data_IF_132776590868
#
_entry.id   IF_132776590868
#
_cell.length_a   1.000
_cell.length_b   1.000
_cell.length_c   1.000
_cell.angle_alpha   90.00
_cell.angle_beta   90.00
_cell.angle_gamma   90.00
#
_symmetry.space_group_name_H-M   'P 1'
#
loop_
_entity.id
_entity.type
_entity.pdbx_description
1 polymer ?
#
# COMPACT_ATOMS: atom_id res chain seq x y z
N UNK A 1 -71.70 -48.12 -15.45
CA UNK A 1 -70.38 -48.41 -15.43
C UNK A 1 -69.45 -47.50 -16.42
N UNK A 2 -68.58 -46.90 -15.56
CA UNK A 2 -67.62 -45.52 -15.91
C UNK A 2 -66.08 -46.59 -16.19
N UNK A 3 -65.83 -46.47 -17.31
CA UNK A 3 -64.46 -47.53 -16.60
C UNK A 3 -63.41 -46.26 -16.73
N UNK A 4 -62.85 -46.18 -15.94
CA UNK A 4 -61.73 -45.14 -15.87
C UNK A 4 -60.15 -45.70 -16.07
N UNK A 5 -60.09 -45.04 -17.32
CA UNK A 5 -58.71 -45.49 -17.54
C UNK A 5 -57.79 -44.70 -16.76
N UNK A 6 -56.90 -45.39 -16.06
CA UNK A 6 -55.20 -45.05 -15.32
C UNK A 6 -54.45 -45.19 -16.17
N UNK A 7 -54.38 -44.02 -17.09
CA UNK A 7 -52.60 -44.05 -18.14
C UNK A 7 -51.62 -43.99 -16.43
N UNK A 8 -50.93 -44.80 -16.38
CA UNK A 8 -49.65 -44.67 -15.89
C UNK A 8 -48.48 -44.14 -16.49
N UNK A 9 -48.48 -43.14 -16.36
CA UNK A 9 -47.31 -42.38 -16.87
C UNK A 9 -46.24 -42.82 -16.01
N UNK A 10 -45.25 -44.22 -16.35
CA UNK A 10 -43.97 -44.53 -16.19
C UNK A 10 -42.72 -43.46 -16.62
N UNK A 11 -42.86 -42.13 -15.81
CA UNK A 11 -41.84 -41.59 -15.98
C UNK A 11 -40.48 -42.16 -15.90
N UNK A 12 -39.75 -42.83 -16.51
CA UNK A 12 -38.34 -43.50 -16.79
C UNK A 12 -37.65 -42.50 -16.24
N UNK A 13 -36.45 -43.26 -15.37
CA UNK A 13 -35.56 -42.14 -15.09
C UNK A 13 -34.26 -42.37 -15.93
N UNK A 14 -34.75 -41.63 -17.23
CA UNK A 14 -33.65 -41.07 -18.37
C UNK A 14 -33.12 -40.55 -17.77
N UNK A 15 -32.97 -39.09 -17.05
CA UNK A 15 -31.94 -38.26 -16.44
C UNK A 15 -31.00 -39.09 -15.63
N UNK A 16 -30.80 -40.16 -15.07
CA UNK A 16 -30.08 -40.17 -14.16
C UNK A 16 -28.91 -40.75 -14.70
N UNK A 17 -29.24 -41.67 -15.77
CA UNK A 17 -28.22 -42.31 -16.61
C UNK A 17 -27.16 -40.77 -17.60
N UNK A 18 -28.11 -40.01 -17.51
CA UNK A 18 -28.10 -39.02 -19.07
C UNK A 18 -26.41 -38.44 -18.16
N UNK A 19 -26.38 -38.08 -17.01
CA UNK A 19 -25.56 -36.93 -16.35
C UNK A 19 -23.98 -37.39 -15.67
N UNK A 20 -24.15 -38.74 -14.75
CA UNK A 20 -22.68 -39.12 -15.54
C UNK A 20 -22.25 -39.36 -16.80
N UNK A 21 -22.49 -39.63 -17.88
CA UNK A 21 -22.10 -39.33 -19.35
C UNK A 21 -21.64 -37.60 -19.41
N UNK A 22 -21.96 -36.93 -18.77
CA UNK A 22 -21.87 -35.22 -18.63
C UNK A 22 -20.24 -35.18 -18.46
N UNK A 23 -20.58 -35.83 -17.18
CA UNK A 23 -18.98 -35.44 -16.53
C UNK A 23 -17.65 -36.03 -17.37
N UNK A 24 -17.88 -37.35 -18.27
CA UNK A 24 -17.38 -38.44 -19.38
C UNK A 24 -17.18 -37.35 -20.45
N UNK A 25 -18.26 -36.87 -21.23
CA UNK A 25 -18.30 -35.80 -22.32
C UNK A 25 -17.61 -34.70 -22.15
N UNK A 26 -17.47 -34.09 -21.39
CA UNK A 26 -16.34 -32.72 -20.89
C UNK A 26 -15.17 -33.39 -20.59
N UNK A 27 -14.55 -34.38 -20.34
CA UNK A 27 -13.60 -35.39 -20.27
C UNK A 27 -13.31 -35.47 -21.41
N UNK A 28 -13.64 -35.95 -22.58
CA UNK A 28 -13.27 -36.48 -23.67
C UNK A 28 -13.31 -34.90 -24.61
N UNK A 29 -14.20 -34.07 -24.51
CA UNK A 29 -13.99 -32.72 -25.32
C UNK A 29 -12.73 -32.09 -24.87
N UNK A 30 -12.51 -32.26 -23.48
CA UNK A 30 -11.01 -31.55 -23.31
C UNK A 30 -10.16 -32.25 -23.26
N UNK A 31 -10.00 -33.61 -23.92
CA UNK A 31 -8.86 -34.37 -24.04
C UNK A 31 -8.71 -34.27 -25.59
N UNK A 32 -10.11 -33.90 -26.17
CA UNK A 32 -9.71 -33.50 -27.66
C UNK A 32 -9.17 -32.59 -28.00
N UNK A 33 -9.82 -31.17 -27.38
CA UNK A 33 -8.78 -29.89 -27.30
C UNK A 33 -7.34 -29.92 -26.85
N UNK A 34 -6.98 -30.43 -25.78
CA UNK A 34 -5.89 -30.47 -25.53
C UNK A 34 -4.66 -31.86 -26.41
N UNK A 35 -5.56 -32.58 -27.61
CA UNK A 35 -4.85 -33.47 -28.65
C UNK A 35 -4.40 -32.19 -29.82
N UNK A 36 -4.93 -31.02 -29.99
CA UNK A 36 -5.34 -30.18 -31.33
C UNK A 36 -4.11 -28.82 -30.30
N UNK A 37 -3.33 -28.40 -29.44
CA UNK A 37 -2.62 -27.27 -28.60
C UNK A 37 -1.39 -27.21 -29.50
N UNK A 38 -1.13 -28.13 -30.06
CA UNK A 38 0.60 -28.12 -30.66
C UNK A 38 0.08 -27.61 -31.94
N UNK A 39 -0.91 -28.00 -32.55
CA UNK A 39 -1.18 -27.56 -34.25
C UNK A 39 -2.26 -26.35 -34.54
N UNK A 40 -3.18 -26.54 -34.10
CA UNK A 40 -4.05 -25.35 -34.21
C UNK A 40 -5.53 -25.86 -32.95
N UNK A 41 -5.62 -25.35 -32.33
CA UNK A 41 -5.91 -25.68 -30.82
C UNK A 41 -7.74 -25.28 -31.91
N UNK A 42 -8.70 -26.36 -31.50
CA UNK A 42 -10.45 -26.16 -31.77
C UNK A 42 -11.02 -25.63 -30.70
N UNK A 43 -11.32 -23.77 -30.69
CA UNK A 43 -11.99 -23.97 -29.30
C UNK A 43 -13.22 -24.08 -29.32
N UNK A 44 -13.79 -25.30 -30.44
CA UNK A 44 -15.18 -25.84 -30.21
C UNK A 44 -15.59 -26.65 -29.64
N UNK A 45 -14.05 -27.59 -29.20
CA UNK A 45 -13.94 -28.79 -28.31
C UNK A 45 -14.55 -28.15 -26.51
N UNK A 46 -13.67 -27.42 -26.68
CA UNK A 46 -13.73 -26.54 -24.67
C UNK A 46 -15.08 -25.84 -24.90
N UNK A 47 -15.87 -25.40 -25.67
CA UNK A 47 -16.91 -25.00 -25.67
C UNK A 47 -18.49 -26.38 -25.32
N UNK A 48 -17.98 -27.13 -26.23
CA UNK A 48 -19.04 -28.43 -25.31
C UNK A 48 -18.43 -29.06 -24.55
N UNK A 49 -16.89 -29.17 -23.89
CA UNK A 49 -16.78 -29.21 -22.42
C UNK A 49 -17.31 -28.50 -22.05
N UNK A 50 -17.30 -26.97 -21.32
CA UNK A 50 -17.88 -26.14 -20.65
C UNK A 50 -19.44 -26.50 -20.51
N UNK A 51 -20.01 -26.57 -21.74
CA UNK A 51 -21.58 -27.05 -21.58
C UNK A 51 -21.67 -28.06 -20.75
N UNK A 52 -20.94 -29.44 -20.94
CA UNK A 52 -21.12 -30.73 -20.35
C UNK A 52 -20.78 -30.43 -19.47
N UNK A 53 -20.01 -29.84 -18.42
CA UNK A 53 -19.28 -29.51 -17.37
C UNK A 53 -20.07 -28.74 -16.42
N UNK A 54 -20.60 -27.83 -16.80
CA UNK A 54 -21.55 -26.68 -16.07
C UNK A 54 -22.78 -27.27 -15.57
N UNK A 55 -23.24 -28.46 -16.56
CA UNK A 55 -24.58 -29.34 -16.64
C UNK A 55 -23.99 -30.44 -14.95
N UNK A 56 -23.44 -31.12 -15.30
CA UNK A 56 -22.10 -31.44 -14.51
C UNK A 56 -22.16 -30.86 -13.24
N UNK A 57 -22.09 -30.10 -12.75
CA UNK A 57 -22.20 -28.84 -11.60
C UNK A 57 -23.50 -28.74 -10.36
N UNK A 58 -24.72 -29.03 -11.53
CA UNK A 58 -25.38 -28.50 -11.26
C UNK A 58 -26.40 -30.03 -10.86
N UNK A 59 -25.97 -31.13 -10.77
CA UNK A 59 -26.67 -32.14 -10.71
C UNK A 59 -26.04 -32.90 -9.52
N UNK A 60 -27.36 -33.43 -8.83
CA UNK A 60 -26.99 -33.90 -7.82
C UNK A 60 -26.33 -35.27 -7.02
N UNK A 61 -25.89 -35.97 -8.04
CA UNK A 61 -24.73 -36.90 -8.33
C UNK A 61 -23.55 -36.83 -8.57
N UNK A 62 -23.23 -35.61 -9.27
CA UNK A 62 -21.67 -35.24 -9.63
C UNK A 62 -21.49 -33.86 -8.99
N UNK A 63 -22.28 -32.75 -8.63
CA UNK A 63 -22.06 -31.74 -7.62
C UNK A 63 -21.11 -31.92 -6.54
N UNK A 64 -20.96 -33.23 -6.18
CA UNK A 64 -20.05 -33.18 -4.70
C UNK A 64 -18.97 -34.24 -5.47
N UNK A 65 -18.41 -34.45 -6.52
CA UNK A 65 -17.22 -35.36 -6.96
C UNK A 65 -16.19 -34.27 -7.03
N UNK A 66 -14.98 -34.37 -6.42
CA UNK A 66 -13.59 -34.01 -7.10
C UNK A 66 -13.47 -33.78 -8.20
N UNK A 67 -13.22 -34.74 -9.08
CA UNK A 67 -13.42 -35.26 -10.44
C UNK A 67 -14.19 -34.21 -11.34
N UNK A 68 -15.62 -33.67 -10.79
CA UNK A 68 -15.86 -32.84 -11.67
C UNK A 68 -15.41 -31.57 -11.58
N UNK A 69 -14.97 -31.21 -10.38
CA UNK A 69 -14.33 -29.65 -10.65
C UNK A 69 -12.70 -29.82 -11.10
N UNK A 70 -12.43 -30.90 -10.93
CA UNK A 70 -11.02 -30.51 -11.88
C UNK A 70 -11.40 -30.81 -13.36
N UNK A 71 -12.12 -31.22 -13.65
CA UNK A 71 -12.54 -30.91 -15.29
C UNK A 71 -12.84 -29.88 -15.41
N UNK A 72 -13.53 -29.04 -14.78
CA UNK A 72 -14.04 -27.68 -14.66
C UNK A 72 -13.50 -26.84 -14.38
N UNK A 73 -11.59 -26.73 -13.77
CA UNK A 73 -11.13 -26.24 -13.54
C UNK A 73 -9.96 -26.15 -14.88
N UNK A 74 -10.02 -26.97 -15.54
CA UNK A 74 -8.81 -27.24 -16.72
C UNK A 74 -9.34 -26.45 -18.01
N UNK A 75 -10.73 -26.73 -17.94
CA UNK A 75 -11.39 -26.45 -18.76
C UNK A 75 -11.74 -25.06 -19.23
N UNK A 76 -12.26 -24.30 -17.93
CA UNK A 76 -11.99 -22.87 -17.61
C UNK A 76 -10.81 -21.83 -17.44
N UNK A 77 -9.71 -22.56 -17.72
CA UNK A 77 -8.41 -22.14 -17.37
C UNK A 77 -7.53 -22.22 -18.84
N UNK A 78 -7.80 -22.91 -19.51
CA UNK A 78 -7.91 -23.54 -21.31
C UNK A 78 -8.77 -21.64 -21.79
N UNK A 79 -9.87 -21.70 -21.60
CA UNK A 79 -10.70 -20.71 -21.64
C UNK A 79 -10.33 -19.47 -21.56
N UNK A 80 -9.65 -19.43 -20.14
CA UNK A 80 -9.03 -17.99 -19.96
C UNK A 80 -7.83 -17.59 -21.06
N UNK A 81 -6.91 -18.67 -21.02
CA UNK A 81 -5.89 -18.63 -22.07
C UNK A 81 -6.15 -18.13 -23.42
N UNK A 82 -6.97 -18.75 -23.88
CA UNK A 82 -8.12 -18.46 -25.18
C UNK A 82 -8.15 -17.21 -25.30
N UNK A 83 -8.77 -16.58 -24.01
CA UNK A 83 -9.41 -15.14 -24.12
C UNK A 83 -8.17 -14.11 -24.37
N UNK A 84 -7.49 -14.42 -23.07
CA UNK A 84 -5.98 -14.31 -23.35
C UNK A 84 -5.27 -13.60 -24.66
N UNK A 85 -5.39 -15.01 -25.17
CA UNK A 85 -4.46 -15.04 -26.69
C UNK A 85 -5.39 -13.67 -27.76
N UNK A 86 -6.70 -13.96 -27.12
CA UNK A 86 -7.30 -13.33 -28.29
C UNK A 86 -7.40 -11.26 -27.99
N UNK A 87 -7.43 -11.38 -26.67
CA UNK A 87 -6.98 -9.84 -26.00
C UNK A 87 -5.42 -9.41 -26.61
N UNK A 88 -4.50 -9.90 -26.35
CA UNK A 88 -3.30 -9.89 -27.02
C UNK A 88 -3.13 -9.53 -28.50
N UNK A 89 -3.82 -10.26 -29.41
CA UNK A 89 -4.09 -10.05 -30.72
C UNK A 89 -4.57 -8.95 -31.49
N UNK A 90 -5.60 -8.66 -30.29
CA UNK A 90 -6.22 -6.77 -30.62
C UNK A 90 -4.96 -5.74 -30.41
N UNK A 91 -3.91 -6.20 -29.73
CA UNK A 91 -2.95 -5.29 -29.51
C UNK A 91 -2.01 -5.33 -30.00
N UNK A 92 -1.85 -6.17 -31.70
CA UNK A 92 -0.75 -5.96 -32.45
C UNK A 92 -0.60 -4.92 -33.05
N UNK A 93 -0.35 -3.68 -32.70
CA UNK A 93 0.14 -2.49 -32.87
C UNK A 93 1.29 -2.61 -31.61
N UNK A 94 1.32 -2.70 -30.43
CA UNK A 94 2.24 -2.21 -29.71
C UNK A 94 3.45 -3.56 -29.82
N UNK A 95 4.68 -2.93 -30.28
CA UNK A 95 5.83 -3.85 -30.86
C UNK A 95 6.11 -4.57 -29.80
N UNK A 96 6.87 -3.93 -29.05
CA UNK A 96 7.49 -4.53 -27.99
C UNK A 96 5.99 -6.05 -27.26
N UNK A 97 6.55 -7.39 -27.56
CA UNK A 97 5.96 -8.30 -26.75
C UNK A 97 5.50 -8.59 -25.30
N UNK A 98 6.34 -7.79 -24.41
CA UNK A 98 6.45 -7.88 -23.37
C UNK A 98 5.27 -6.94 -22.58
N UNK A 99 5.37 -6.01 -22.96
CA UNK A 99 4.40 -4.97 -23.09
C UNK A 99 2.85 -4.96 -23.55
N UNK A 100 3.46 -5.64 -24.75
CA UNK A 100 1.75 -5.61 -25.53
C UNK A 100 1.06 -7.47 -24.53
N UNK A 101 1.29 -7.62 -23.95
CA UNK A 101 1.65 -9.21 -23.79
C UNK A 101 0.40 -8.94 -21.76
N UNK A 102 1.48 -7.75 -21.34
CA UNK A 102 0.85 -7.03 -19.92
C UNK A 102 -0.14 -6.80 -19.99
N UNK A 103 -0.33 -5.59 -21.26
CA UNK A 103 -1.89 -5.05 -21.36
C UNK A 103 -2.69 -5.75 -21.65
N UNK A 104 -2.31 -6.88 -22.37
CA UNK A 104 -3.60 -7.68 -22.76
C UNK A 104 -4.25 -8.04 -21.31
N UNK A 105 -3.38 -8.48 -20.36
CA UNK A 105 -3.60 -9.16 -19.10
C UNK A 105 -4.80 -8.02 -18.00
N UNK A 106 -3.78 -6.82 -18.26
CA UNK A 106 -4.63 -5.81 -17.72
C UNK A 106 -6.23 -5.46 -18.28
N UNK A 107 -5.90 -5.97 -19.28
CA UNK A 107 -7.60 -5.77 -20.53
C UNK A 107 -8.64 -6.94 -20.47
N UNK A 108 -7.86 -8.16 -20.48
CA UNK A 108 -9.01 -9.25 -20.10
C UNK A 108 -9.94 -9.65 -19.49
N UNK A 109 -10.60 -10.38 -19.62
CA UNK A 109 -11.74 -10.31 -18.99
C UNK A 109 -11.87 -11.51 -18.03
N UNK A 110 -12.31 -11.43 -16.68
CA UNK A 110 -11.68 -12.60 -15.44
C UNK A 110 -12.54 -13.40 -15.31
N UNK A 111 -14.04 -13.34 -16.15
CA UNK A 111 -14.93 -14.25 -15.74
C UNK A 111 -14.47 -16.40 -16.01
N UNK A 112 -13.60 -16.26 -16.43
CA UNK A 112 -13.42 -17.86 -17.00
C UNK A 112 -12.37 -17.89 -15.44
N UNK A 113 -11.77 -16.72 -15.76
CA UNK A 113 -10.31 -17.22 -14.49
C UNK A 113 -11.09 -17.06 -13.34
N UNK A 114 -12.40 -16.71 -12.82
CA UNK A 114 -13.01 -16.65 -11.73
C UNK A 114 -13.59 -17.60 -11.66
N UNK A 115 -14.15 -18.44 -12.34
CA UNK A 115 -14.70 -19.65 -12.53
C UNK A 115 -13.95 -21.31 -12.39
N UNK A 116 -12.75 -20.80 -12.90
CA UNK A 116 -11.44 -21.84 -12.56
C UNK A 116 -11.34 -21.68 -10.76
N UNK A 117 -11.16 -20.82 -10.63
CA UNK A 117 -10.74 -20.27 -8.87
C UNK A 117 -11.80 -21.09 -8.36
N UNK A 118 -13.19 -20.70 -8.43
CA UNK A 118 -14.17 -21.15 -7.41
C UNK A 118 -13.69 -22.33 -7.64
N UNK A 119 -13.85 -23.53 -9.19
CA UNK A 119 -13.50 -24.76 -8.99
C UNK A 119 -12.54 -25.67 -8.53
N UNK A 120 -11.43 -24.57 -8.35
CA UNK A 120 -10.51 -25.33 -7.47
C UNK A 120 -10.46 -25.27 -5.96
N UNK A 121 -11.20 -24.21 -5.49
CA UNK A 121 -11.61 -23.46 -4.10
C UNK A 121 -12.67 -25.23 -3.69
N UNK A 122 -13.40 -25.61 -4.50
CA UNK A 122 -14.29 -26.72 -4.31
C UNK A 122 -13.82 -27.64 -4.40
N UNK A 123 -12.44 -28.33 -5.23
CA UNK A 123 -11.39 -29.28 -4.64
C UNK A 123 -11.25 -29.55 -3.69
N UNK A 124 -10.76 -28.18 -3.50
CA UNK A 124 -10.20 -27.80 -1.77
C UNK A 124 -11.06 -28.26 -0.60
N UNK A 125 -12.29 -27.81 -1.21
CA UNK A 125 -13.10 -27.84 0.42
C UNK A 125 -14.07 -29.68 -0.09
N UNK A 126 -13.80 -30.47 -1.04
CA UNK A 126 -14.37 -31.67 -1.43
C UNK A 126 -13.04 -32.38 -0.84
N UNK A 127 -12.26 -32.45 -0.81
CA UNK A 127 -10.83 -33.30 -0.58
C UNK A 127 -9.68 -32.18 -0.28
N UNK A 128 -9.63 -31.85 0.83
CA UNK A 128 -8.32 -31.33 1.12
C UNK A 128 -7.10 -31.90 1.72
N UNK A 129 -6.77 -33.06 1.69
CA UNK A 129 -5.53 -34.06 1.61
C UNK A 129 -5.48 -34.10 0.09
N UNK A 130 -6.21 -34.72 -0.87
CA UNK A 130 -5.65 -34.63 -2.23
C UNK A 130 -5.47 -33.58 -2.54
N UNK A 131 -6.33 -32.04 -2.35
CA UNK A 131 -5.72 -31.02 -2.81
C UNK A 131 -4.42 -30.79 -2.49
N UNK A 132 -3.66 -30.69 -1.55
CA UNK A 132 -2.22 -30.72 -0.72
C UNK A 132 -1.52 -31.22 -1.19
N UNK A 133 -1.50 -32.71 -1.23
CA UNK A 133 -0.88 -33.45 -1.55
C UNK A 133 -0.38 -32.91 -3.51
N UNK A 134 -1.69 -32.68 -4.17
CA UNK A 134 -1.56 -32.08 -6.12
C UNK A 134 -0.22 -30.37 -5.70
N UNK A 135 -1.25 -29.86 -5.09
CA UNK A 135 -0.36 -28.39 -4.85
C UNK A 135 1.04 -28.51 -4.30
N UNK A 136 1.64 -29.48 -4.16
CA UNK A 136 2.56 -30.04 -3.74
C UNK A 136 3.44 -30.52 -4.74
N UNK A 137 2.89 -31.23 -6.10
CA UNK A 137 3.35 -31.91 -6.89
C UNK A 137 3.41 -33.21 -6.58
N UNK A 138 3.08 -33.99 -5.26
CA UNK A 138 2.28 -35.53 -5.13
C UNK A 138 1.22 -35.59 -5.88
N UNK A 139 1.45 -36.35 -7.18
CA UNK A 139 0.54 -36.64 -8.31
C UNK A 139 0.95 -38.18 -8.00
N UNK A 140 -0.66 -38.70 -8.14
CA UNK A 140 -1.21 -40.98 -7.60
C UNK A 140 -1.35 -40.82 -9.01
N UNK A 141 -2.01 -40.06 -10.19
CA UNK A 141 -2.54 -40.32 -11.35
C UNK A 141 -2.02 -39.20 -12.88
N UNK A 142 -2.19 -39.61 -13.63
CA UNK A 142 -1.99 -38.27 -15.16
C UNK A 142 -2.84 -37.27 -14.84
N UNK A 143 -4.22 -38.00 -14.45
CA UNK A 143 -5.20 -36.60 -14.03
C UNK A 143 -4.78 -36.32 -13.00
N UNK A 144 -3.93 -36.29 -12.09
CA UNK A 144 -3.54 -35.19 -10.87
C UNK A 144 -2.58 -34.05 -11.44
N UNK A 145 -1.81 -35.26 -12.22
CA UNK A 145 -0.50 -34.67 -12.82
C UNK A 145 -1.07 -33.46 -13.62
N UNK A 146 -2.10 -33.73 -14.66
CA UNK A 146 -2.36 -32.25 -15.46
C UNK A 146 -3.38 -31.32 -14.75
N UNK A 147 -4.29 -31.43 -13.34
CA UNK A 147 -4.32 -30.76 -12.66
C UNK A 147 -3.24 -30.19 -11.86
N UNK A 148 -2.32 -30.42 -11.15
CA UNK A 148 -1.54 -29.84 -10.89
C UNK A 148 -0.07 -29.04 -11.88
N UNK A 149 -0.45 -29.34 -13.31
CA UNK A 149 0.56 -28.30 -14.38
C UNK A 149 -0.94 -27.29 -14.56
N UNK A 150 -2.05 -27.33 -14.15
CA UNK A 150 -3.05 -26.04 -14.74
C UNK A 150 -2.82 -25.32 -13.21
N UNK A 151 -2.75 -25.87 -11.82
CA UNK A 151 -2.97 -25.03 -10.72
C UNK A 151 -1.55 -24.24 -10.81
N UNK A 152 -0.42 -24.83 -11.25
CA UNK A 152 0.78 -23.90 -11.69
C UNK A 152 0.30 -22.87 -12.52
N UNK A 153 -0.40 -22.77 -14.05
CA UNK A 153 -0.65 -21.70 -14.62
C UNK A 153 -1.37 -21.09 -14.01
N UNK A 154 -2.25 -21.41 -13.46
CA UNK A 154 -3.53 -20.60 -12.64
C UNK A 154 -2.39 -19.29 -11.66
N UNK A 155 -1.48 -20.49 -11.10
CA UNK A 155 -0.40 -19.12 -9.82
C UNK A 155 -0.10 -17.98 -11.27
N UNK A 156 0.85 -18.13 -12.19
CA UNK A 156 1.74 -17.54 -13.12
C UNK A 156 0.36 -16.40 -13.63
N UNK A 157 -1.13 -17.18 -14.41
CA UNK A 157 -1.75 -16.08 -14.62
C UNK A 157 -2.42 -15.21 -13.45
N UNK A 158 -2.32 -15.52 -12.51
CA UNK A 158 -2.59 -14.54 -11.12
C UNK A 158 -1.75 -13.30 -10.74
N UNK A 159 -0.31 -13.85 -11.18
CA UNK A 159 0.59 -12.79 -11.08
C UNK A 159 0.36 -11.67 -12.17
N UNK A 160 0.40 -12.64 -13.43
CA UNK A 160 0.14 -11.44 -14.80
C UNK A 160 -0.84 -10.60 -14.57
N UNK A 161 -2.17 -10.78 -14.30
CA UNK A 161 -3.05 -10.29 -13.99
C UNK A 161 -2.94 -9.21 -12.83
N UNK A 162 -2.28 -9.52 -11.81
CA UNK A 162 -2.08 -8.35 -10.67
C UNK A 162 -1.21 -7.43 -11.20
N UNK A 163 -0.02 -7.65 -11.83
CA UNK A 163 0.69 -6.65 -12.65
C UNK A 163 -0.14 -5.67 -13.44
N UNK A 164 -0.45 -6.95 -14.68
CA UNK A 164 -1.25 -6.24 -15.48
C UNK A 164 -2.31 -5.12 -15.54
N UNK A 165 -2.59 -5.50 -14.50
CA UNK A 165 -4.18 -5.02 -14.23
C UNK A 165 -3.64 -3.09 -12.87
N UNK A 166 -2.68 -3.78 -12.74
CA UNK A 166 -2.54 -2.35 -11.99
C UNK A 166 -1.21 -1.45 -13.15
N UNK A 167 -0.97 -2.12 -14.15
CA UNK A 167 -0.42 -1.18 -15.35
C UNK A 167 -1.01 -0.73 -16.08
N UNK A 168 -2.37 -1.39 -16.74
CA UNK A 168 -3.72 -0.51 -17.07
C UNK A 168 -4.71 0.14 -15.87
N UNK A 169 -4.01 0.80 -14.90
CA UNK A 169 -4.40 1.39 -13.63
C UNK A 169 -5.92 0.84 -13.39
N UNK A 170 -6.00 -0.54 -13.33
CA UNK A 170 -7.33 -1.17 -12.42
C UNK A 170 -6.97 -1.51 -11.49
N UNK A 171 -6.43 -0.32 -10.58
CA UNK A 171 -6.05 -0.77 -9.10
C UNK A 171 -7.20 -1.78 -8.65
N UNK A 172 -8.30 -1.58 -8.35
CA UNK A 172 -9.21 -2.10 -7.85
C UNK A 172 -8.87 -3.44 -7.79
N UNK A 173 -9.02 -4.26 -9.10
CA UNK A 173 -9.46 -5.52 -9.32
C UNK A 173 -7.44 -6.06 -8.96
N UNK A 174 -6.49 -5.43 -9.63
CA UNK A 174 -4.71 -5.84 -8.91
C UNK A 174 -4.91 -5.38 -7.36
N UNK A 175 -5.55 -5.59 -6.51
CA UNK A 175 -5.54 -5.31 -5.07
C UNK A 175 -6.18 -6.76 -4.57
N UNK A 176 -7.25 -7.37 -5.25
CA UNK A 176 -7.34 -8.45 -5.11
C UNK A 176 -6.61 -9.57 -5.63
N UNK A 177 -5.78 -9.22 -6.99
CA UNK A 177 -5.15 -10.59 -7.14
C UNK A 177 -3.68 -10.73 -6.66
N UNK A 178 -3.08 -9.49 -6.18
CA UNK A 178 -2.41 -9.70 -5.48
C UNK A 178 -2.36 -10.14 -4.17
N UNK A 179 -3.70 -9.88 -3.20
CA UNK A 179 -3.69 -10.55 -1.87
C UNK A 179 -4.04 -11.84 -2.73
N UNK A 180 -4.95 -12.94 -3.54
CA UNK A 180 -5.32 -14.22 -4.13
C UNK A 180 -4.15 -14.79 -4.16
N UNK A 181 -2.92 -13.87 -4.73
CA UNK A 181 -1.29 -14.69 -5.34
C UNK A 181 -0.80 -14.63 -3.57
N UNK A 182 -1.21 -13.51 -2.83
CA UNK A 182 -0.33 -13.80 -1.33
C UNK A 182 -0.78 -14.85 -0.84
N UNK A 183 -2.07 -15.30 -0.65
CA UNK A 183 -2.68 -16.13 0.08
C UNK A 183 -2.24 -17.39 -0.28
N UNK A 184 -2.10 -17.79 -1.89
CA UNK A 184 -2.40 -18.84 -2.62
C UNK A 184 -0.47 -19.29 -2.48
N UNK A 185 0.51 -18.42 -2.25
CA UNK A 185 1.70 -18.50 -2.53
C UNK A 185 2.66 -19.01 -0.57
N UNK A 186 1.70 -18.11 0.17
CA UNK A 186 1.30 -18.63 1.79
C UNK A 186 1.40 -20.46 1.60
N UNK A 187 0.14 -20.66 1.20
CA UNK A 187 -0.40 -22.04 0.74
C UNK A 187 1.17 -23.00 0.73
N UNK A 188 1.59 -22.84 -0.76
CA UNK A 188 2.11 -23.94 -1.23
C UNK A 188 3.42 -23.73 -0.55
N UNK A 189 3.94 -22.20 -0.47
CA UNK A 189 5.31 -22.61 0.56
C UNK A 189 5.70 -22.22 2.08
N UNK A 190 4.60 -22.50 2.61
CA UNK A 190 4.31 -22.60 3.89
C UNK A 190 4.98 -21.28 4.84
N UNK A 191 5.17 -20.63 3.92
CA UNK A 191 5.92 -19.00 4.16
C UNK A 191 4.72 -17.95 3.70
N UNK A 192 4.85 -16.63 4.85
CA UNK A 192 3.64 -15.71 4.18
C UNK A 192 4.27 -14.94 3.43
N UNK A 193 3.34 -14.72 2.24
CA UNK A 193 4.13 -13.62 0.94
C UNK A 193 3.81 -12.16 1.30
N UNK A 194 4.90 -11.85 2.17
CA UNK A 194 4.48 -9.97 2.97
C UNK A 194 4.77 -9.25 1.60
N UNK A 195 5.33 -9.70 0.35
CA UNK A 195 5.69 -8.80 -0.64
C UNK A 195 4.22 -8.61 -1.33
N UNK A 196 3.63 -9.85 -1.79
CA UNK A 196 2.40 -9.30 -2.09
C UNK A 196 0.71 -8.98 -1.35
N UNK A 197 1.14 -9.43 -0.59
CA UNK A 197 0.12 -8.68 0.89
C UNK A 197 0.24 -7.34 0.77
N UNK A 198 1.92 -6.47 0.89
CA UNK A 198 1.91 -5.46 0.49
C UNK A 198 1.47 -4.66 -0.42
N UNK A 199 1.81 -5.16 -1.70
CA UNK A 199 1.19 -4.49 -2.92
C UNK A 199 -0.31 -4.54 -2.88
N UNK A 200 -0.95 -5.18 -2.26
CA UNK A 200 -2.71 -5.79 -2.27
C UNK A 200 -2.75 -4.04 -1.52
N UNK A 201 -2.49 -3.85 0.04
CA UNK A 201 -2.55 -2.53 0.28
C UNK A 201 -2.34 -1.28 -0.52
N UNK A 202 -1.41 -1.77 -1.29
CA UNK A 202 -0.74 -0.13 -1.72
C UNK A 202 -2.07 -0.20 -2.84
N UNK A 203 -2.72 -0.88 -3.80
CA UNK A 203 -3.39 -0.83 -4.74
C UNK A 203 -4.71 -0.73 -4.19
N UNK A 204 -5.27 -1.10 -2.82
CA UNK A 204 -6.37 -0.76 -2.13
C UNK A 204 -6.00 0.83 -2.05
N UNK A 205 -5.07 1.08 -1.61
CA UNK A 205 -4.49 3.03 -1.43
C UNK A 205 -5.21 3.77 -3.02
N UNK A 206 -4.48 2.99 -4.06
CA UNK A 206 -4.34 3.77 -5.46
C UNK A 206 -6.15 3.82 -5.65
N UNK A 207 -6.69 2.78 -5.98
CA UNK A 207 -8.23 2.43 -5.67
C UNK A 207 -8.82 3.57 -4.80
N UNK A 208 -8.32 4.01 -3.99
CA UNK A 208 -9.64 4.96 -2.79
C UNK A 208 -10.09 4.25 -2.36
N UNK A 209 -10.01 2.36 -2.14
CA UNK A 209 -10.91 1.58 -1.94
C UNK A 209 -11.23 1.62 -0.63
N UNK A 210 -11.68 1.85 0.11
CA UNK A 210 -11.73 2.16 1.96
C UNK A 210 -11.87 0.89 2.75
N UNK A 211 -13.04 -0.13 2.06
CA UNK A 211 -13.03 -1.02 2.72
C UNK A 211 -11.93 -1.92 2.44
N UNK A 212 -11.63 -2.43 1.45
CA UNK A 212 -10.04 -2.90 1.21
C UNK A 212 -8.64 -2.15 1.68
N UNK A 213 -8.70 -0.76 1.92
CA UNK A 213 -7.82 -0.44 2.21
C UNK A 213 -7.46 -0.75 4.06
N UNK A 214 -8.44 -0.76 4.67
CA UNK A 214 -8.96 -1.34 5.76
C UNK A 214 -8.52 -2.93 6.39
N UNK A 215 -9.72 -3.83 5.33
CA UNK A 215 -9.18 -5.26 5.26
C UNK A 215 -7.55 -6.10 4.86
N UNK A 216 -7.39 -5.36 4.04
CA UNK A 216 -5.91 -5.84 4.05
C UNK A 216 -4.55 -5.26 4.84
N UNK A 217 -4.80 -4.16 5.50
CA UNK A 217 -3.66 -3.47 5.87
C UNK A 217 -4.32 -4.68 7.58
N UNK A 218 -5.53 -4.27 7.85
CA UNK A 218 -5.65 -5.40 9.13
C UNK A 218 -5.25 -6.70 8.87
N UNK A 219 -5.48 -7.34 7.86
CA UNK A 219 -4.84 -8.74 7.89
C UNK A 219 -3.87 -8.71 7.91
N UNK A 220 -2.72 -7.98 7.09
CA UNK A 220 -1.36 -7.88 7.65
C UNK A 220 -1.02 -8.06 9.28
N UNK A 221 -1.61 -6.88 9.77
CA UNK A 221 -1.39 -6.58 11.37
C UNK A 221 -1.69 -8.14 12.05
N UNK A 222 -2.97 -8.57 11.74
CA UNK A 222 -3.08 -9.84 12.38
C UNK A 222 -2.72 -11.21 12.21
N UNK A 223 -1.80 -10.97 10.84
CA UNK A 223 -1.04 -12.17 10.48
C UNK A 223 0.41 -11.99 11.17
N UNK A 224 0.48 -10.89 11.80
CA UNK A 224 2.40 -10.44 12.34
C UNK A 224 3.32 -10.47 11.32
N UNK A 225 2.76 -9.98 10.09
CA UNK A 225 3.14 -9.32 8.77
C UNK A 225 3.67 -7.89 8.36
N UNK A 226 2.96 -7.10 9.43
CA UNK A 226 2.79 -5.88 9.31
C UNK A 226 3.56 -5.00 9.10
N UNK A 227 4.11 -4.15 8.61
CA UNK A 227 5.28 -2.66 8.69
C UNK A 227 4.49 -1.65 9.41
N UNK A 228 5.00 -0.74 9.67
CA UNK A 228 4.46 0.43 10.37
C UNK A 228 3.45 1.49 9.69
N UNK A 229 4.06 1.14 7.95
CA UNK A 229 2.68 2.01 6.96
C UNK A 229 1.79 1.29 7.24
N UNK A 230 1.53 -0.18 7.84
CA UNK A 230 0.21 -1.00 8.07
C UNK A 230 -0.93 0.09 9.21
N UNK A 231 -0.25 -0.11 10.33
CA UNK A 231 -0.79 0.86 11.22
C UNK A 231 -0.68 2.20 10.72
N UNK A 232 -0.07 3.11 9.85
CA UNK A 232 -0.12 4.15 9.84
C UNK A 232 -1.67 4.65 8.62
N UNK A 233 -1.91 3.63 7.70
CA UNK A 233 -2.62 3.64 6.84
C UNK A 233 -4.42 3.66 7.35
N UNK A 234 -4.25 2.94 8.64
CA UNK A 234 -5.03 2.49 9.23
C UNK A 234 -6.01 3.53 10.55
N UNK A 235 -4.70 4.27 11.01
CA UNK A 235 -4.84 5.78 11.62
C UNK A 235 -5.48 6.17 10.64
N UNK A 236 -4.73 6.95 9.66
CA UNK A 236 -5.28 7.76 8.48
C UNK A 236 -6.53 8.01 8.17
N UNK A 237 -6.77 6.96 7.67
CA UNK A 237 -8.01 5.99 7.11
C UNK A 237 -9.39 6.59 8.03
N UNK A 238 -9.37 5.91 9.70
CA UNK A 238 -10.02 6.21 10.35
C UNK A 238 -10.02 7.18 10.86
N UNK A 239 -8.94 8.41 11.05
CA UNK A 239 -9.41 9.75 11.48
C UNK A 239 -9.96 10.25 9.95
N UNK A 240 -9.77 10.28 8.65
CA UNK A 240 -10.75 10.80 7.99
C UNK A 240 -11.93 10.00 7.65
N UNK A 241 -12.67 8.82 8.55
CA UNK A 241 -14.05 8.61 8.72
C UNK A 241 -14.29 9.66 9.92
N UNK A 242 -13.70 10.40 10.83
CA UNK A 242 -14.17 10.54 12.18
C UNK A 242 -14.10 9.55 13.12
N UNK A 243 -13.12 8.61 12.74
CA UNK A 243 -13.57 7.18 13.64
C UNK A 243 -12.08 6.95 14.70
N UNK A 244 -12.39 8.32 15.38
CA UNK A 244 -11.00 8.78 15.99
C UNK A 244 -10.46 7.82 17.07
N UNK A 245 -11.93 7.08 17.68
CA UNK A 245 -11.34 5.62 19.05
C UNK A 245 -10.54 4.53 18.39
N UNK A 246 -11.26 4.24 16.92
CA UNK A 246 -10.28 3.11 16.50
C UNK A 246 -8.89 3.65 15.84
N UNK A 247 -8.81 4.66 15.24
CA UNK A 247 -7.80 5.28 15.00
C UNK A 247 -6.49 5.59 16.01
N UNK A 248 -6.60 5.82 17.32
CA UNK A 248 -6.06 5.97 18.48
C UNK A 248 -5.44 4.95 18.95
N UNK A 249 -6.70 3.47 18.94
CA UNK A 249 -6.40 1.83 19.20
C UNK A 249 -4.85 1.47 18.24
N UNK A 250 -5.19 1.64 17.27
CA UNK A 250 -4.19 1.32 15.69
C UNK A 250 -3.11 2.17 16.10
N UNK A 251 -2.57 3.79 16.58
CA UNK A 251 -1.77 3.83 17.11
C UNK A 251 -1.12 3.11 17.89
N UNK A 252 -1.83 3.03 18.83
CA UNK A 252 -1.15 2.66 20.50
C UNK A 252 -0.55 1.44 19.94
N UNK A 253 -1.16 0.09 19.14
CA UNK A 253 -0.87 -1.04 18.70
C UNK A 253 0.63 -0.94 17.93
N UNK A 254 0.63 -0.17 17.37
CA UNK A 254 1.52 0.41 16.26
C UNK A 254 2.96 0.94 16.86
N UNK A 255 2.59 2.29 17.63
CA UNK A 255 3.74 2.24 18.74
C UNK A 255 4.06 1.58 19.84
N UNK A 256 3.66 0.04 20.29
CA UNK A 256 4.20 -0.93 20.73
C UNK A 256 5.08 -1.37 20.17
N UNK A 257 4.73 -2.53 18.55
CA UNK A 257 5.07 -2.79 18.41
C UNK A 257 6.69 -2.44 17.22
N UNK A 258 6.41 -0.80 17.24
CA UNK A 258 7.59 0.22 15.99
C UNK A 258 7.94 0.75 16.94
N UNK A 259 8.21 1.15 18.20
CA UNK A 259 8.44 2.24 18.88
C UNK A 259 9.78 3.47 18.63
N UNK A 260 10.33 2.96 17.42
CA UNK A 260 11.08 3.80 16.72
C UNK A 260 10.82 4.44 15.25
N UNK A 261 9.18 4.20 14.89
CA UNK A 261 8.89 4.84 13.73
C UNK A 261 7.93 6.75 13.71
N UNK A 262 8.89 6.81 12.95
CA UNK A 262 8.87 8.73 12.96
C UNK A 262 7.42 9.31 13.42
N UNK A 263 6.63 8.27 11.90
CA UNK A 263 5.30 9.12 11.68
C UNK A 263 4.17 8.38 12.94
N UNK A 264 4.33 6.96 13.49
CA UNK A 264 3.76 6.97 14.81
C UNK A 264 4.27 7.51 15.96
N UNK A 265 5.10 7.94 16.15
CA UNK A 265 6.28 8.74 17.19
C UNK A 265 5.49 10.50 17.13
N UNK A 266 5.58 10.54 16.01
CA UNK A 266 4.75 12.07 15.75
C UNK A 266 3.62 12.09 15.68
N UNK A 267 2.85 11.39 15.26
CA UNK A 267 1.30 10.75 15.64
C UNK A 267 1.13 10.76 16.91
N UNK A 268 1.50 10.52 18.07
CA UNK A 268 1.27 10.33 19.58
C UNK A 268 1.37 11.00 20.05
N UNK A 269 2.54 12.02 19.68
CA UNK A 269 3.33 13.43 20.12
C UNK A 269 2.29 14.49 19.97
N UNK A 270 1.85 14.82 18.82
CA UNK A 270 0.44 15.44 18.31
C UNK A 270 -0.53 15.44 19.08
N UNK A 271 -1.00 13.71 19.64
CA UNK A 271 -1.78 13.88 20.11
C UNK A 271 -2.21 14.37 21.80
N UNK A 272 -0.78 14.29 22.07
CA UNK A 272 -0.58 14.88 23.27
C UNK A 272 -0.73 16.12 23.49
N UNK A 273 0.03 16.72 22.48
CA UNK A 273 0.09 18.66 22.79
C UNK A 273 -1.34 19.02 22.34
N UNK A 274 -2.18 18.55 21.56
CA UNK A 274 -3.78 18.72 21.12
C UNK A 274 -4.16 18.38 22.50
N UNK A 275 -3.84 17.86 23.28
CA UNK A 275 -4.30 17.46 24.68
C UNK A 275 -4.17 18.35 25.76
N UNK A 276 -3.28 19.41 25.18
CA UNK A 276 -2.37 19.62 26.67
C UNK A 276 -1.45 18.94 26.81
N UNK A 277 -0.87 18.10 26.82
CA UNK A 277 -0.25 16.70 27.86
C UNK A 277 0.90 17.04 27.38
N UNK A 278 1.91 18.10 27.25
CA UNK A 278 3.09 18.38 26.76
C UNK A 278 4.08 17.50 27.68
N UNK A 279 4.05 17.63 28.92
CA UNK A 279 4.66 17.29 30.01
C UNK A 279 4.80 15.59 29.46
N UNK A 280 3.71 14.72 29.42
CA UNK A 280 3.48 13.55 28.88
C UNK A 280 4.32 13.04 27.86
N UNK A 281 4.27 13.73 26.55
CA UNK A 281 4.63 13.91 25.05
C UNK A 281 6.75 13.94 25.41
N UNK A 282 6.96 14.71 26.20
CA UNK A 282 8.75 14.95 27.07
C UNK A 282 8.79 14.15 27.41
N UNK A 283 8.17 13.19 28.62
CA UNK A 283 8.76 11.83 29.34
C UNK A 283 8.33 10.74 28.64
N UNK A 284 7.71 11.06 27.85
CA UNK A 284 7.66 9.71 27.03
C UNK A 284 8.90 9.41 26.44
N UNK A 285 9.45 10.82 25.46
CA UNK A 285 10.52 10.69 24.53
C UNK A 285 12.14 10.86 25.61
N UNK A 286 11.71 11.62 26.63
CA UNK A 286 13.00 11.49 27.39
C UNK A 286 13.14 10.27 28.13
N UNK A 287 12.55 9.15 28.50
CA UNK A 287 12.57 7.77 28.71
C UNK A 287 12.75 7.01 27.44
N UNK A 288 12.40 7.28 26.14
CA UNK A 288 12.86 6.67 25.31
C UNK A 288 14.39 7.12 24.94
N UNK A 289 14.96 8.42 24.94
CA UNK A 289 16.00 8.79 24.60
C UNK A 289 17.31 8.69 25.98
N UNK A 290 16.49 8.21 27.02
CA UNK A 290 17.48 7.67 28.13
C UNK A 290 18.36 5.93 27.60
N UNK A 291 17.26 5.21 27.18
CA UNK A 291 17.69 3.94 26.92
C UNK A 291 18.54 4.04 25.48
N UNK A 292 18.00 4.98 24.34
CA UNK A 292 18.82 4.80 23.64
C UNK A 292 19.24 6.37 22.97
N UNK A 293 20.51 6.71 23.57
CA UNK A 293 20.83 7.99 23.52
C UNK A 293 21.30 8.47 22.23
N UNK A 294 21.70 7.53 21.71
CA UNK A 294 22.48 8.26 20.03
C UNK A 294 21.52 7.44 19.46
N UNK A 295 19.73 7.27 19.32
CA UNK A 295 18.86 7.66 18.36
C UNK A 295 18.78 8.80 17.47
N UNK A 296 18.95 8.81 16.68
CA UNK A 296 18.95 10.21 15.98
C UNK A 296 17.40 10.46 15.94
N UNK A 297 16.85 9.38 15.43
CA UNK A 297 14.92 9.65 15.35
C UNK A 297 14.37 10.33 16.85
N UNK A 298 14.99 9.60 18.15
CA UNK A 298 14.27 10.25 19.20
C UNK A 298 14.71 11.31 19.37
N UNK A 299 16.16 11.89 18.88
CA UNK A 299 16.58 13.58 19.20
C UNK A 299 15.79 13.83 18.24
N UNK A 300 15.75 13.88 16.87
CA UNK A 300 14.48 14.42 16.08
C UNK A 300 13.42 14.53 16.65
N UNK A 301 12.63 13.68 17.01
CA UNK A 301 11.24 13.85 17.61
C UNK A 301 11.10 14.86 18.89
N UNK A 302 12.20 14.59 19.82
CA UNK A 302 12.24 15.68 21.18
C UNK A 302 12.39 17.13 19.92
N UNK A 303 13.00 17.60 19.50
CA UNK A 303 13.40 18.24 18.11
C UNK A 303 11.96 19.25 17.87
N UNK A 304 11.02 17.93 17.27
CA UNK A 304 10.08 18.59 16.85
C UNK A 304 9.13 19.08 18.18
N UNK A 305 8.79 18.58 18.90
CA UNK A 305 8.12 18.73 20.30
C UNK A 305 8.39 20.24 20.61
N UNK A 306 9.46 20.41 20.99
CA UNK A 306 10.08 22.09 21.61
C UNK A 306 9.60 22.76 20.10
N UNK A 307 10.06 22.54 19.09
CA UNK A 307 9.73 23.65 17.72
C UNK A 307 8.14 23.45 17.99
N UNK A 308 7.67 22.41 18.12
CA UNK A 308 5.87 22.96 18.16
C UNK A 308 5.43 23.42 19.78
N UNK A 309 6.11 23.44 20.58
CA UNK A 309 5.92 24.57 21.50
C UNK A 309 6.17 25.88 22.07
N UNK A 310 7.59 25.99 21.22
CA UNK A 310 8.00 27.46 20.94
C UNK A 310 6.75 28.24 19.55
N UNK A 311 6.22 27.18 18.63
CA UNK A 311 5.36 27.61 17.40
C UNK A 311 3.86 27.36 17.78
N UNK A 312 2.98 27.65 18.98
CA UNK A 312 1.89 26.99 19.05
C UNK A 312 0.31 27.06 17.68
N UNK A 313 -0.16 25.93 17.03
CA UNK A 313 -0.75 26.66 16.05
C UNK A 313 -2.39 26.35 16.53
N UNK A 314 -3.16 27.46 16.01
CA UNK A 314 -4.79 27.64 16.66
C UNK A 314 -5.39 26.62 16.12
N UNK A 315 -6.66 26.32 16.27
CA UNK A 315 -7.39 25.43 16.02
C UNK A 315 -7.87 25.37 14.37
N UNK A 316 -7.07 26.58 13.54
CA UNK A 316 -7.43 27.16 12.56
C UNK A 316 -6.01 26.94 11.63
N UNK A 317 -4.84 26.14 12.18
CA UNK A 317 -3.48 26.13 11.90
C UNK A 317 -2.79 26.78 11.52
N UNK A 318 -3.25 28.53 11.95
CA UNK A 318 -2.44 29.96 12.17
C UNK A 318 -1.99 30.20 13.19
N UNK A 319 -0.65 30.21 13.21
CA UNK A 319 0.07 31.31 14.44
C UNK A 319 -0.61 31.15 15.52
N UNK A 320 -0.63 30.65 16.78
CA UNK A 320 -0.94 31.65 17.53
C UNK A 320 0.29 32.80 18.40
N UNK A 321 -0.25 33.65 19.65
CA UNK A 321 0.99 34.14 20.35
C UNK A 321 1.94 33.29 21.08
N UNK A 322 2.98 33.93 20.90
CA UNK A 322 4.28 32.87 21.02
C UNK A 322 4.77 32.63 22.60
N UNK A 323 4.74 31.41 23.17
CA UNK A 323 5.12 31.73 24.31
C UNK A 323 6.29 32.51 25.43
N UNK A 324 6.22 32.68 26.50
CA UNK A 324 6.39 33.27 27.28
C UNK A 324 8.33 33.08 27.74
N UNK A 325 8.31 31.51 27.26
CA UNK A 325 9.77 30.98 27.56
C UNK A 325 9.92 30.37 26.22
N UNK A 326 9.90 31.16 25.10
CA UNK A 326 9.70 31.27 23.21
C UNK A 326 11.39 30.61 22.90
N UNK A 327 12.37 31.14 23.39
CA UNK A 327 14.04 31.18 23.38
C UNK A 327 14.66 30.37 23.59
N UNK A 328 14.21 30.02 24.89
CA UNK A 328 14.10 28.36 25.43
C UNK A 328 13.90 27.54 25.09
N UNK A 329 12.50 27.30 24.62
CA UNK A 329 12.02 26.01 23.50
C UNK A 329 12.66 26.26 22.30
N UNK A 330 12.91 27.15 21.76
CA UNK A 330 14.05 27.46 20.17
C UNK A 330 14.85 26.82 20.58
N UNK A 331 15.83 27.22 21.66
CA UNK A 331 17.53 26.63 22.23
C UNK A 331 17.04 25.19 22.35
N UNK A 332 16.49 24.70 22.72
CA UNK A 332 16.08 23.29 23.13
C UNK A 332 15.84 22.26 21.83
N UNK A 333 14.90 22.83 20.93
CA UNK A 333 14.68 22.25 19.34
C UNK A 333 16.29 22.13 18.76
N UNK A 334 17.01 23.45 18.63
CA UNK A 334 17.86 23.79 18.05
C UNK A 334 19.03 22.69 18.36
N UNK A 335 19.29 22.17 19.54
CA UNK A 335 20.14 21.21 20.33
C UNK A 335 19.90 20.00 19.99
N UNK A 336 18.34 19.52 20.25
CA UNK A 336 17.80 18.27 19.70
C UNK A 336 18.32 17.92 17.93
N UNK A 337 17.91 18.85 17.49
CA UNK A 337 17.66 18.67 15.80
C UNK A 337 19.40 18.69 15.52
N UNK A 338 20.02 19.48 16.35
CA UNK A 338 21.71 19.26 15.91
C UNK A 338 22.33 18.03 16.23
N UNK A 339 21.96 17.54 17.66
CA UNK A 339 22.30 16.16 18.25
C UNK A 339 21.81 15.40 17.12
N UNK A 340 20.30 15.37 16.11
CA UNK A 340 20.34 14.27 15.18
C UNK A 340 20.72 14.16 14.16
N UNK A 341 21.16 15.46 13.34
CA UNK A 341 22.10 15.77 12.32
C UNK A 341 23.43 15.65 12.55
N UNK A 342 23.98 15.49 13.59
CA UNK A 342 25.34 15.00 14.21
C UNK A 342 25.38 13.24 14.28
N UNK A 343 24.07 12.69 14.78
CA UNK A 343 24.03 10.92 14.64
C UNK A 343 23.90 10.55 13.22
N UNK A 344 22.78 11.23 12.42
CA UNK A 344 23.08 10.86 11.10
C UNK A 344 22.08 10.15 11.21
N UNK A 345 20.48 10.30 10.72
CA UNK A 345 19.42 9.24 10.38
C UNK A 345 19.67 8.45 9.66
N UNK A 346 19.64 6.81 9.95
CA UNK A 346 19.62 5.92 8.99
C UNK A 346 19.25 6.06 7.11
N UNK A 347 17.61 6.46 7.56
CA UNK A 347 16.95 6.99 6.40
C UNK A 347 17.15 8.44 5.52
N UNK A 348 17.61 8.46 3.88
CA UNK A 348 17.59 9.50 3.60
C UNK A 348 16.89 10.82 3.66
N UNK A 349 15.70 10.35 3.84
CA UNK A 349 14.40 11.04 4.31
C UNK A 349 14.16 11.59 5.70
N UNK A 350 14.91 10.84 6.57
CA UNK A 350 15.26 11.06 7.92
C UNK A 350 16.17 12.11 7.91
N UNK A 351 17.16 12.08 7.68
CA UNK A 351 18.32 13.34 7.10
C UNK A 351 17.85 14.23 6.67
N UNK A 352 17.18 14.79 5.80
CA UNK A 352 16.39 15.58 4.97
C UNK A 352 15.67 16.43 5.98
N UNK A 353 14.87 15.55 6.48
CA UNK A 353 13.80 16.28 7.04
C UNK A 353 14.29 16.77 8.33
N UNK A 354 15.55 15.80 9.12
CA UNK A 354 16.19 17.01 10.64
C UNK A 354 17.17 18.29 9.64
N UNK A 355 17.45 18.37 8.70
CA UNK A 355 18.10 19.29 8.21
C UNK A 355 16.99 20.73 7.80
N UNK A 356 16.70 20.10 7.28
CA UNK A 356 14.98 21.09 6.92
C UNK A 356 14.46 21.85 8.24
N UNK A 357 14.02 21.06 9.06
CA UNK A 357 13.52 21.58 10.32
C UNK A 357 14.12 22.47 11.18
N UNK A 358 15.36 22.20 11.19
CA UNK A 358 16.84 22.80 11.88
C UNK A 358 17.27 24.07 11.13
N UNK A 359 17.08 23.98 9.70
CA UNK A 359 17.11 25.37 8.36
C UNK A 359 15.90 26.58 9.08
N UNK A 360 14.83 25.69 8.91
CA UNK A 360 13.35 26.25 9.18
C UNK A 360 12.77 26.93 10.61
N UNK A 361 13.37 26.72 11.49
CA UNK A 361 13.84 26.99 12.73
C UNK A 361 14.30 28.13 13.25
N UNK A 362 15.61 28.45 12.66
CA UNK A 362 16.60 28.95 12.56
C UNK A 362 16.20 30.42 11.77
N UNK A 363 14.72 30.25 10.53
CA UNK A 363 14.46 31.44 10.09
C UNK A 363 13.38 31.60 10.39
N UNK A 364 12.57 31.04 11.21
CA UNK A 364 11.69 31.17 12.26
C UNK A 364 11.73 32.27 12.99
N UNK A 365 12.99 32.12 14.47
CA UNK A 365 13.57 32.39 15.14
C UNK A 365 13.85 33.80 14.77
N UNK A 366 14.53 34.15 13.46
CA UNK A 366 15.08 34.84 12.94
C UNK A 366 14.08 36.22 12.76
N UNK A 367 13.13 35.66 12.04
CA UNK A 367 11.42 36.66 11.37
C UNK A 367 10.58 36.62 12.75
N UNK A 368 10.83 35.76 13.82
CA UNK A 368 10.16 36.16 15.18
C UNK A 368 10.94 37.31 16.02
N UNK A 369 11.91 37.35 16.20
CA UNK A 369 13.28 38.60 16.92
C UNK A 369 12.98 39.84 15.62
N UNK A 370 13.00 39.95 14.34
CA UNK A 370 12.46 40.86 13.94
C UNK A 370 11.27 41.13 13.95
N UNK A 371 10.11 40.98 14.09
CA UNK A 371 8.65 41.03 14.43
C UNK A 371 8.72 41.83 15.60
N UNK A 372 9.18 40.90 16.77
CA UNK A 372 9.12 41.63 18.03
C UNK A 372 9.52 43.36 18.03
N UNK A 373 10.71 42.85 17.55
CA UNK A 373 11.36 44.47 17.53
C UNK A 373 10.73 45.97 16.96
N UNK A 374 9.92 45.48 16.18
CA UNK A 374 8.72 46.32 15.18
C UNK A 374 7.68 46.33 16.24
N UNK A 375 6.86 45.21 16.68
CA UNK A 375 5.88 45.60 17.73
C UNK A 375 6.03 46.60 18.74
N UNK A 376 7.23 46.72 19.55
CA UNK A 376 7.04 47.15 20.95
C UNK A 376 7.99 48.43 20.80
N UNK A 377 8.25 49.29 19.95
CA UNK A 377 9.12 50.14 19.69
C UNK A 377 8.25 51.56 19.46
N UNK A 378 8.18 52.42 20.74
CA UNK A 378 8.72 53.78 20.36
C UNK A 378 9.81 54.14 19.50
N UNK A 379 9.47 55.11 18.88
CA UNK A 379 10.78 56.09 17.75
C UNK A 379 11.94 55.87 18.53
N UNK A 380 11.71 56.10 19.63
CA UNK A 380 13.34 56.22 20.41
C UNK A 380 13.88 55.04 20.65
N UNK A 381 12.64 53.75 21.12
CA UNK A 381 13.41 52.11 21.14
C UNK A 381 14.17 51.66 20.46
N UNK A 382 13.11 52.32 18.69
CA UNK A 382 13.52 51.08 17.73
C UNK A 382 15.27 52.07 17.35
N UNK A 383 15.48 53.48 17.86
CA UNK A 383 16.69 54.29 17.16
C UNK A 383 18.12 53.17 18.08
N UNK A 384 17.38 52.60 19.04
CA UNK A 384 18.78 52.49 20.50
C UNK A 384 18.50 51.06 20.24
N UNK A 385 17.54 50.21 20.03
CA UNK A 385 17.78 48.83 20.44
C UNK A 385 17.60 48.05 18.64
N UNK A 386 17.26 48.92 17.44
CA UNK A 386 16.70 48.09 16.64
C UNK A 386 18.45 47.39 15.92
N UNK A 387 19.43 48.22 15.79
CA UNK A 387 20.63 47.32 15.39
C UNK A 387 20.93 46.24 15.72
N UNK A 388 20.25 45.72 17.33
CA UNK A 388 21.08 44.48 18.36
C UNK A 388 20.09 43.57 17.47
N UNK A 389 18.77 43.78 17.45
CA UNK A 389 17.41 43.20 16.60
C UNK A 389 17.64 42.55 15.51
N UNK A 390 18.10 43.63 14.60
CA UNK A 390 18.80 43.28 12.90
C UNK A 390 19.78 42.14 12.98
N UNK A 391 20.94 42.34 13.94
CA UNK A 391 22.11 41.80 13.90
C UNK A 391 21.45 40.33 15.12
N UNK A 392 20.70 40.25 15.41
CA UNK A 392 20.13 38.82 16.19
C UNK A 392 19.40 37.89 15.14
N UNK A 393 18.77 38.63 14.12
CA UNK A 393 18.16 38.27 12.76
C UNK A 393 18.47 38.10 12.10
N UNK A 394 19.72 38.88 11.48
CA UNK A 394 20.78 38.17 10.40
C UNK A 394 21.74 37.26 11.07
N UNK A 395 22.12 36.98 12.17
CA UNK A 395 22.82 36.08 12.88
C UNK A 395 22.21 34.26 12.52
N UNK A 396 20.74 34.14 12.83
CA UNK A 396 20.00 33.15 12.76
C UNK A 396 19.60 33.05 11.47
N UNK A 397 19.58 33.84 10.57
CA UNK A 397 19.30 33.74 8.87
C UNK A 397 20.72 32.87 8.41
N UNK A 398 21.61 33.58 8.89
CA UNK A 398 22.96 32.70 8.24
C UNK A 398 23.16 31.57 9.19
N UNK A 399 22.72 31.26 10.19
CA UNK A 399 22.68 30.33 10.96
C UNK A 399 21.79 28.64 10.26
N UNK A 400 20.61 29.34 9.64
CA UNK A 400 19.67 28.49 8.79
C UNK A 400 20.29 27.92 7.22
N UNK A 401 21.32 28.80 6.41
CA UNK A 401 21.13 28.86 5.06
C UNK A 401 21.92 27.03 5.48
N UNK A 402 23.05 26.86 5.97
CA UNK A 402 23.84 25.35 5.67
C UNK A 402 23.30 24.15 5.85
N UNK A 403 22.30 24.44 6.98
CA UNK A 403 21.60 22.98 7.37
C UNK A 403 20.40 23.32 5.60
N UNK A 404 19.75 24.07 5.58
CA UNK A 404 19.17 23.90 4.19
C UNK A 404 19.53 23.93 2.87
N UNK A 405 21.06 24.45 2.79
CA UNK A 405 21.81 23.82 1.57
C UNK A 405 22.47 22.19 1.62
N UNK A 406 22.50 21.69 2.92
CA UNK A 406 22.54 19.94 3.13
C UNK A 406 21.20 19.52 2.71
N UNK A 407 20.42 19.89 3.47
CA UNK A 407 18.35 19.57 2.95
C UNK A 407 18.55 19.47 1.24
N UNK A 408 18.65 20.41 0.46
CA UNK A 408 18.62 20.49 -0.85
C UNK A 408 19.81 19.54 -1.58
N UNK A 409 20.75 19.81 -0.94
CA UNK A 409 21.89 18.37 -1.71
C UNK A 409 21.41 17.00 -1.60
N UNK A 410 20.70 16.64 -0.63
CA UNK A 410 19.74 15.36 -0.44
C UNK A 410 18.26 15.11 -1.59
N UNK A 411 17.71 16.02 -1.54
CA UNK A 411 16.50 16.34 -2.70
C UNK A 411 16.19 17.79 -3.09
N UNK A 412 17.35 17.50 -4.59
CA UNK A 412 18.12 18.82 -5.21
C UNK A 412 16.51 19.67 -5.84
N UNK A 413 15.00 19.21 -5.82
CA UNK A 413 13.99 19.53 -6.65
C UNK A 413 12.79 19.57 -5.56
N UNK A 414 13.92 19.79 -3.75
CA UNK A 414 12.22 20.19 -3.43
C UNK A 414 12.25 21.92 -3.06
N UNK A 415 10.94 21.84 -3.75
CA UNK A 415 10.21 23.16 -4.13
C UNK A 415 10.29 24.38 -2.44
N UNK A 416 10.08 23.73 -1.45
CA UNK A 416 9.86 24.15 -0.06
C UNK A 416 11.62 24.68 0.22
N UNK A 417 12.10 23.93 0.15
CA UNK A 417 13.52 24.30 0.48
C UNK A 417 14.21 25.22 -0.72
N UNK A 418 14.23 24.90 -1.99
CA UNK A 418 14.56 26.18 -2.35
C UNK A 418 13.96 27.41 -2.19
N UNK A 419 12.41 27.78 -1.78
CA UNK A 419 11.64 28.63 -1.28
C UNK A 419 12.18 29.78 -0.39
N UNK A 420 12.86 28.75 0.78
CA UNK A 420 13.14 28.92 1.88
C UNK A 420 14.64 29.27 1.64
N UNK A 421 15.73 28.72 0.81
CA UNK A 421 17.17 29.33 0.26
C UNK A 421 16.83 30.60 -0.42
N UNK A 422 16.09 30.38 -1.10
CA UNK A 422 16.00 31.63 -2.09
C UNK A 422 15.44 33.48 -0.80
N UNK A 423 14.62 33.26 -0.24
CA UNK A 423 14.25 34.16 0.98
C UNK A 423 15.28 34.14 1.60
N UNK A 424 15.72 33.52 2.36
CA UNK A 424 17.40 33.69 3.31
C UNK A 424 17.95 34.38 2.70
N UNK A 425 18.68 33.97 1.21
CA UNK A 425 19.79 34.60 0.39
C UNK A 425 19.15 36.65 0.26
N UNK A 426 17.86 36.56 -0.10
CA UNK A 426 17.52 37.84 -0.39
C UNK A 426 17.91 38.46 0.99
N UNK A 427 17.73 37.93 2.11
CA UNK A 427 17.88 38.54 3.33
C UNK A 427 18.99 39.00 3.57
N UNK A 428 20.35 37.99 3.41
CA UNK A 428 21.41 37.81 3.61
C UNK A 428 22.02 38.77 3.24
N UNK A 429 21.48 39.44 1.63
CA UNK A 429 21.71 40.15 1.05
C UNK A 429 22.89 39.05 -0.02
N UNK A 430 22.43 38.12 -0.68
CA UNK A 430 23.44 37.10 -1.41
C UNK A 430 22.16 37.20 -2.46
N UNK A 431 22.18 38.24 -3.42
CA UNK A 431 21.42 38.34 -4.55
C UNK A 431 21.67 37.57 -5.76
N UNK A 432 22.95 37.41 -5.69
CA UNK A 432 23.15 35.77 -7.27
C UNK A 432 22.21 34.32 -6.61
N UNK A 433 23.23 34.01 -5.12
CA UNK A 433 21.93 32.48 -4.82
C UNK A 433 20.94 33.12 -4.95
N UNK A 434 20.65 34.02 -4.56
CA UNK A 434 18.98 34.36 -4.41
C UNK A 434 18.36 34.61 -5.62
N UNK A 435 18.94 34.46 -7.10
CA UNK A 435 18.29 34.90 -8.00
C UNK A 435 18.50 33.33 -9.11
N UNK A 436 19.63 32.31 -8.59
CA UNK A 436 19.80 30.95 -8.84
C UNK A 436 18.51 30.42 -8.24
N UNK A 437 18.30 30.25 -7.13
CA UNK A 437 16.46 29.47 -6.26
C UNK A 437 15.71 30.02 -6.86
N UNK A 438 15.54 31.84 -7.79
CA UNK A 438 14.47 31.54 -8.46
C UNK A 438 14.25 30.72 -9.70
N UNK A 439 15.01 31.04 -10.15
CA UNK A 439 14.88 30.25 -11.49
C UNK A 439 15.21 28.71 -11.70
N UNK A 440 15.09 27.89 -10.32
CA UNK A 440 15.45 26.51 -9.66
C UNK A 440 13.84 26.26 -9.66
N UNK A 441 12.91 27.69 -8.72
CA UNK A 441 11.74 27.84 -9.11
C UNK A 441 10.64 27.21 -9.86
N UNK A 442 11.43 27.81 -10.73
CA UNK A 442 10.42 28.20 -12.41
C UNK A 442 10.01 26.50 -12.99
N UNK A 443 10.92 25.68 -12.62
CA UNK A 443 11.27 24.65 -13.31
C UNK A 443 10.32 23.39 -12.13
#
# INVERSE_FOLDING_TARGET
MKILNIALLIVLPFSVFSQKGKVQGAWRSLSDYESTLNDNPDVSYLLKAKESIDLATANEETKNQVKTYAYRFRIYINLFSNSLKEEEKKLSSIADKNERLQTAYGNVATSEFDEASKSLNKIKELDLKKFEKIAKGETDSEEDGKLFTSMSQLQVYSANLATGKYKVKKFDEAADFFESLAISNTFMTGKKDTSNFYNACVCAQKAKNVTKMFDYNKKMIDENIASPYNYQTIYDLKLSQNDTATALEYLKIGRTQFPNDVYLMNKETELFLQKGEQAKALANLQTAIAKEPNNAVLQYVIGNVYDNLANPKGKSGKDTIKPADYEDLVTKAAEHYQKAVDLKPASQDGYFNTLYNLGALYNNYGNTIYAKAMEKATIADLAKNQKGYEAKSMESYKKAIPYLEQALSIKPDDKTCISALRTLYYKTGNEAKGKEMSERMKK
#
